data_IF_821768017564
#
_entry.id   IF_821768017564
#
_cell.length_a   1.000
_cell.length_b   1.000
_cell.length_c   1.000
_cell.angle_alpha   90.00
_cell.angle_beta   90.00
_cell.angle_gamma   90.00
#
_symmetry.space_group_name_H-M   'P 1'
#
loop_
_entity.id
_entity.type
_entity.pdbx_description
1 polymer ?
#
# COMPACT_ATOMS: atom_id res chain seq x y z
N UNK A 1 6.24 12.35 15.24
CA UNK A 1 6.24 10.80 15.38
C UNK A 1 5.11 10.45 13.64
N UNK A 2 5.56 9.78 13.01
CA UNK A 2 4.93 9.69 11.07
C UNK A 2 3.78 9.01 11.91
N UNK A 3 2.79 9.38 11.32
CA UNK A 3 1.29 8.35 11.01
C UNK A 3 1.85 7.49 10.13
N UNK A 4 0.63 6.33 9.96
CA UNK A 4 0.83 5.49 8.88
C UNK A 4 -0.38 6.16 8.47
N UNK A 5 -0.42 5.93 6.92
CA UNK A 5 -1.60 6.27 5.95
C UNK A 5 -1.35 4.62 5.30
N UNK A 6 -2.94 3.99 5.58
CA UNK A 6 -3.82 3.06 5.00
C UNK A 6 -4.50 3.72 3.81
N UNK A 7 -4.22 3.30 2.36
CA UNK A 7 -5.37 3.21 1.06
C UNK A 7 -6.03 1.68 0.78
N UNK A 8 -7.45 1.58 0.90
CA UNK A 8 -8.13 0.57 0.50
C UNK A 8 -7.87 0.73 -1.11
N UNK A 9 -7.78 -0.20 -1.63
CA UNK A 9 -7.78 -0.24 -3.14
C UNK A 9 -8.52 -1.40 -3.93
N UNK A 10 -9.73 -0.46 -4.54
CA UNK A 10 -10.57 -1.37 -5.17
C UNK A 10 -10.57 -1.20 -6.42
N UNK A 11 -11.76 -1.75 -7.38
CA UNK A 11 -11.58 -1.41 -8.66
C UNK A 11 -12.03 0.19 -9.02
N UNK A 12 -12.75 0.90 -8.51
CA UNK A 12 -12.91 2.51 -8.85
C UNK A 12 -11.61 3.04 -8.59
N UNK A 13 -11.00 2.72 -7.75
CA UNK A 13 -9.83 3.72 -6.50
C UNK A 13 -9.05 4.33 -8.04
N UNK A 14 -8.52 3.96 -9.21
CA UNK A 14 -8.05 4.30 -9.95
C UNK A 14 -8.89 5.80 -10.57
N UNK A 15 -9.88 5.76 -10.89
CA UNK A 15 -11.02 6.52 -11.13
C UNK A 15 -11.43 8.04 -9.93
N UNK A 16 -10.72 7.46 -8.69
CA UNK A 16 -11.18 8.69 -7.68
C UNK A 16 -9.88 9.26 -7.19
N UNK A 17 -9.17 10.06 -8.74
CA UNK A 17 -8.02 10.86 -8.11
C UNK A 17 -7.92 12.30 -7.97
N UNK A 18 -9.23 12.70 -7.54
CA UNK A 18 -9.01 13.94 -7.20
C UNK A 18 -9.09 14.38 -5.46
N UNK A 19 -9.42 13.05 -4.98
CA UNK A 19 -9.12 12.92 -3.58
C UNK A 19 -7.64 12.05 -2.72
N UNK A 20 -7.85 11.18 -3.55
CA UNK A 20 -6.91 10.32 -3.07
C UNK A 20 -5.37 10.69 -3.56
N UNK A 21 -5.15 11.19 -4.73
CA UNK A 21 -3.82 11.43 -4.84
C UNK A 21 -3.47 12.74 -3.84
N UNK A 22 -4.21 14.00 -3.34
CA UNK A 22 -4.05 14.80 -2.51
C UNK A 22 -3.78 14.33 -0.81
N UNK A 23 -4.29 13.57 -0.32
CA UNK A 23 -4.57 12.76 0.85
C UNK A 23 -2.63 12.58 1.11
N UNK A 24 -2.28 11.69 -0.05
CA UNK A 24 -0.62 10.53 -0.39
C UNK A 24 0.01 11.35 -0.05
N UNK A 25 0.01 12.49 -1.13
CA UNK A 25 0.86 13.50 -1.31
C UNK A 25 1.51 14.20 0.22
N UNK A 26 -0.03 14.51 0.37
CA UNK A 26 0.73 15.44 2.12
C UNK A 26 0.88 14.11 3.13
N UNK A 27 0.41 12.85 2.97
CA UNK A 27 0.81 11.78 3.70
C UNK A 27 2.06 11.46 3.52
N UNK A 28 2.77 11.97 2.33
CA UNK A 28 4.46 11.57 1.78
C UNK A 28 5.28 13.19 2.52
N UNK A 29 4.53 14.12 1.92
CA UNK A 29 5.31 15.20 2.92
C UNK A 29 5.35 15.26 4.28
N UNK A 30 4.26 14.98 5.02
CA UNK A 30 4.15 14.39 6.79
C UNK A 30 5.33 13.06 7.11
N UNK A 31 5.79 12.77 6.28
CA UNK A 31 6.88 11.20 6.08
C UNK A 31 6.00 10.39 6.63
N UNK A 32 4.59 10.31 6.28
CA UNK A 32 3.43 8.79 6.74
C UNK A 32 4.05 7.55 6.14
N UNK A 33 4.06 6.57 6.52
CA UNK A 33 4.40 5.53 6.50
C UNK A 33 2.79 5.52 5.52
N UNK A 34 3.11 4.89 4.11
CA UNK A 34 1.96 4.33 3.28
C UNK A 34 1.72 2.60 2.72
N UNK A 35 0.87 2.90 3.33
CA UNK A 35 0.36 0.97 2.93
C UNK A 35 -0.92 0.90 2.21
N UNK A 36 -0.49 0.76 0.89
CA UNK A 36 -1.48 0.16 0.13
C UNK A 36 -2.24 -1.51 0.20
N UNK A 37 -3.63 -1.34 0.55
CA UNK A 37 -4.25 -2.83 0.20
C UNK A 37 -5.43 -2.83 -0.62
N UNK A 38 -5.14 -4.02 -1.43
CA UNK A 38 -5.90 -4.15 -2.22
C UNK A 38 -6.73 -5.44 -1.78
N UNK A 39 -8.19 -4.80 -2.17
CA UNK A 39 -9.41 -5.63 -1.82
C UNK A 39 -9.33 -6.43 -2.91
N UNK A 40 -8.87 -6.44 -3.99
CA UNK A 40 -9.31 -7.58 -4.88
C UNK A 40 -8.65 -9.54 -4.54
N UNK A 41 -7.20 -8.82 -3.46
CA UNK A 41 -6.08 -9.82 -3.03
C UNK A 41 -4.91 -9.82 -3.81
N UNK A 42 -4.68 -9.02 -4.57
CA UNK A 42 -3.68 -9.07 -5.23
C UNK A 42 -2.78 -8.61 -3.96
N UNK A 43 -1.49 -9.31 -4.74
CA UNK A 43 -0.07 -9.15 -3.69
C UNK A 43 1.09 -7.66 -3.82
N UNK A 44 0.48 -6.95 -4.97
CA UNK A 44 1.57 -6.23 -5.90
C UNK A 44 0.60 -5.17 -6.47
N UNK A 45 1.54 -4.11 -6.75
CA UNK A 45 0.45 -2.95 -7.39
C UNK A 45 -0.90 -3.71 -8.52
N UNK A 46 -1.37 -3.25 -8.83
CA UNK A 46 -2.40 -3.33 -9.84
C UNK A 46 -2.11 -2.20 -10.72
N UNK A 47 -1.99 -1.90 -11.86
CA UNK A 47 -1.32 -0.90 -12.52
C UNK A 47 -3.60 -0.54 -13.39
N UNK A 48 -4.28 -1.59 -13.32
CA UNK A 48 -5.73 -1.28 -13.92
C UNK A 48 -6.67 -0.51 -12.62
N UNK A 49 -6.41 -1.04 -11.33
CA UNK A 49 -6.95 -0.18 -10.25
C UNK A 49 -6.24 0.56 -9.51
N UNK A 50 -5.07 1.14 -9.63
CA UNK A 50 -4.05 1.89 -8.57
C UNK A 50 -3.79 2.72 -9.55
N UNK A 51 -4.40 4.13 -8.85
CA UNK A 51 -3.50 5.38 -9.54
C UNK A 51 -2.33 5.31 -9.90
N UNK A 52 -1.75 6.51 -11.12
CA UNK A 52 -0.66 6.43 -11.38
C UNK A 52 0.27 7.07 -10.05
N UNK A 53 -0.19 8.17 -9.58
CA UNK A 53 0.50 8.77 -8.33
C UNK A 53 1.20 7.79 -7.01
N UNK A 54 0.53 6.94 -6.99
CA UNK A 54 0.33 5.97 -5.82
C UNK A 54 1.90 5.06 -5.98
N UNK A 55 2.23 5.13 -7.43
CA UNK A 55 3.56 4.34 -8.13
C UNK A 55 4.85 4.54 -8.08
N UNK A 56 5.62 3.65 -7.62
CA UNK A 56 6.82 4.36 -7.36
C UNK A 56 7.37 5.48 -6.38
N UNK A 57 6.35 5.55 -5.13
CA UNK A 57 6.12 5.86 -3.99
C UNK A 57 7.35 5.50 -2.80
N UNK A 58 7.59 4.68 -3.04
CA UNK A 58 8.28 3.67 -1.77
C UNK A 58 7.10 3.10 -0.64
N UNK A 59 5.61 2.98 -1.17
CA UNK A 59 4.75 2.04 -0.50
C UNK A 59 5.12 0.92 -0.49
N UNK A 60 4.10 -0.11 0.44
CA UNK A 60 3.70 -1.52 0.27
C UNK A 60 2.25 -1.61 0.26
N UNK A 61 2.49 -3.01 -1.42
CA UNK A 61 0.98 -3.00 -1.65
C UNK A 61 0.73 -4.55 -1.20
N UNK A 62 -0.26 -4.68 0.31
CA UNK A 62 -0.76 -5.79 0.59
C UNK A 62 -2.19 -6.52 0.26
N UNK A 63 -2.43 -7.76 -0.25
CA UNK A 63 -3.79 -7.96 0.39
C UNK A 63 -4.93 -7.85 1.32
N UNK A 64 -6.00 -7.41 1.16
CA UNK A 64 -6.79 -7.28 2.00
C UNK A 64 -7.33 -8.51 2.81
N UNK A 65 -6.19 -8.96 4.13
CA UNK A 65 -6.44 -9.84 4.84
C UNK A 65 -5.58 -9.70 5.85
N UNK A 66 -6.21 -9.77 7.65
CA UNK A 66 -5.95 -9.67 8.72
C UNK A 66 -4.63 -10.07 8.94
N UNK A 67 -3.74 -11.14 8.80
CA UNK A 67 -2.58 -11.04 8.76
C UNK A 67 -1.68 -10.43 8.39
N UNK A 68 -1.86 -10.40 7.08
CA UNK A 68 -0.41 -9.82 6.18
C UNK A 68 -0.65 -7.72 6.63
N UNK A 69 -1.83 -7.64 7.11
CA UNK A 69 -1.62 -5.84 7.22
C UNK A 69 -1.50 -5.62 8.33
N UNK A 70 -1.94 -6.54 9.46
CA UNK A 70 -1.07 -6.38 10.82
C UNK A 70 0.70 -6.67 10.66
N UNK A 71 1.22 -7.34 10.23
CA UNK A 71 2.32 -7.42 9.74
C UNK A 71 3.31 -6.39 8.72
N UNK A 72 2.60 -5.63 7.88
CA UNK A 72 2.78 -4.34 7.01
C UNK A 72 3.05 -3.21 8.16
N UNK A 73 1.72 -3.26 9.14
CA UNK A 73 1.44 -2.00 10.22
C UNK A 73 3.06 -2.52 11.33
N UNK A 74 3.10 -3.73 11.84
CA UNK A 74 4.46 -4.01 13.00
C UNK A 74 5.69 -3.37 12.02
N UNK A 75 5.98 -4.54 10.86
CA UNK A 75 7.10 -4.16 10.59
C UNK A 75 7.60 -3.89 9.05
N UNK A 76 6.79 -3.00 8.09
CA UNK A 76 6.97 -2.22 7.59
C UNK A 76 7.66 -0.81 7.38
N UNK A 77 8.59 -0.85 6.83
CA UNK A 77 9.73 0.82 6.82
C UNK A 77 9.08 1.27 5.64
N UNK A 78 8.93 2.73 5.20
CA UNK A 78 8.52 3.19 3.99
C UNK A 78 10.13 3.19 3.24
N UNK A 79 10.48 2.78 2.47
CA UNK A 79 11.62 2.65 1.68
C UNK A 79 11.70 3.83 0.39
N UNK A 80 12.82 4.50 0.60
CA UNK A 80 12.79 5.69 -0.47
C UNK A 80 12.46 5.67 -1.69
N UNK A 81 12.67 4.47 -2.76
CA UNK A 81 12.34 4.29 -3.91
C UNK A 81 11.74 3.25 -4.29
N UNK A 82 11.01 2.79 -5.26
CA UNK A 82 10.31 1.18 -5.55
C UNK A 82 9.25 0.77 -4.72
N UNK A 83 7.97 0.42 -5.62
CA UNK A 83 7.14 -0.21 -5.03
C UNK A 83 7.55 -1.51 -3.97
N UNK A 84 6.96 -1.78 -3.12
CA UNK A 84 7.51 -2.75 -2.61
C UNK A 84 6.17 -3.63 -2.29
N UNK A 85 6.31 -5.48 -2.24
CA UNK A 85 5.73 -6.33 -1.94
C UNK A 85 6.65 -7.29 -1.02
N UNK A 86 5.90 -7.61 -0.29
CA UNK A 86 6.44 -9.24 0.35
C UNK A 86 6.84 -10.35 -0.50
N UNK A 87 7.83 -10.35 0.17
CA UNK A 87 8.02 -12.14 -0.87
C UNK A 87 7.61 -13.57 -0.33
N UNK A 88 7.02 -14.32 -0.84
CA UNK A 88 5.98 -15.43 -0.91
C UNK A 88 6.65 -16.02 0.62
N UNK A 89 7.66 -16.00 1.29
CA UNK A 89 8.25 -16.25 2.48
C UNK A 89 6.89 -16.02 3.59
N UNK A 90 7.31 -14.61 3.67
CA UNK A 90 6.24 -13.79 4.51
C UNK A 90 4.58 -14.38 4.20
N UNK A 91 4.23 -14.41 3.27
CA UNK A 91 2.80 -15.18 3.33
C UNK A 91 3.20 -16.45 3.72
N UNK A 92 3.80 -17.65 3.32
CA UNK A 92 4.02 -18.74 3.96
C UNK A 92 3.85 -18.80 5.05
N UNK A 93 4.84 -18.30 5.79
CA UNK A 93 4.70 -17.69 7.05
C UNK A 93 3.39 -17.30 7.72
N UNK A 94 2.76 -16.74 7.32
CA UNK A 94 1.11 -16.48 7.74
C UNK A 94 0.13 -17.28 7.46
N UNK A 95 0.44 -18.05 7.06
CA UNK A 95 -0.63 -19.43 6.51
C UNK A 95 -1.39 -18.87 5.29
N UNK A 96 -0.49 -18.35 4.04
CA UNK A 96 -1.48 -18.42 2.93
C UNK A 96 -0.68 -19.46 2.02
#
# INVERSE_FOLDING_TARGET
MAGTFVALIGQDTRSKHKYVCWEMEVAREKGCRIIGVNLDGSRQVVDATCPPIIRNIGAIFVPFSPKIVAYALENFKMHDKDDWHYKDKVYKQLGY
#
